data_IF_606319034970
#
_entry.id   IF_606319034970
#
_cell.length_a   1.000
_cell.length_b   1.000
_cell.length_c   1.000
_cell.angle_alpha   90.00
_cell.angle_beta   90.00
_cell.angle_gamma   90.00
#
_symmetry.space_group_name_H-M   'P 1'
#
loop_
_entity.id
_entity.type
_entity.pdbx_description
1 polymer ?
#
# COMPACT_ATOMS: atom_id res chain seq x y z
N UNK A 1 18.52 2.76 5.83
CA UNK A 1 19.00 1.58 5.99
C UNK A 1 17.97 0.46 6.66
N UNK A 2 17.39 -0.30 5.51
CA UNK A 2 16.58 -1.62 5.74
C UNK A 2 17.00 -2.29 6.99
N UNK A 3 16.38 -3.35 7.15
CA UNK A 3 16.92 -4.58 7.58
C UNK A 3 17.28 -5.92 6.91
N UNK A 4 18.50 -6.42 7.49
CA UNK A 4 18.81 -7.35 6.26
C UNK A 4 18.68 -8.98 6.92
N UNK A 5 17.91 -9.57 6.43
CA UNK A 5 17.60 -11.00 6.71
C UNK A 5 18.44 -11.90 5.99
N UNK A 6 19.33 -12.41 6.33
CA UNK A 6 19.45 -13.99 5.51
C UNK A 6 18.36 -14.89 4.57
N UNK A 7 18.63 -15.39 3.98
CA UNK A 7 17.43 -16.50 2.82
C UNK A 7 17.90 -17.88 3.99
N UNK A 8 16.74 -18.45 4.04
CA UNK A 8 16.79 -19.64 4.45
C UNK A 8 17.45 -20.67 3.88
N UNK A 9 17.66 -22.33 4.15
CA UNK A 9 18.54 -22.92 4.47
C UNK A 9 19.38 -22.61 2.72
N UNK A 10 18.39 -23.06 1.99
CA UNK A 10 18.79 -23.37 0.33
C UNK A 10 19.08 -22.82 -0.12
N UNK A 11 19.02 -21.08 0.42
CA UNK A 11 19.88 -19.84 -0.56
C UNK A 11 20.55 -18.99 0.48
N UNK A 12 21.23 -19.64 1.85
CA UNK A 12 22.29 -19.04 2.46
C UNK A 12 23.43 -18.99 2.11
N UNK A 13 23.92 -19.78 0.99
CA UNK A 13 25.12 -19.55 0.60
C UNK A 13 25.39 -18.49 -0.64
N UNK A 14 24.35 -17.77 -0.93
CA UNK A 14 23.97 -16.97 -2.08
C UNK A 14 24.84 -15.38 -0.74
N UNK A 15 25.28 -15.53 0.26
CA UNK A 15 25.70 -14.70 1.15
C UNK A 15 27.30 -13.98 0.90
N UNK A 16 27.65 -15.87 0.77
CA UNK A 16 29.19 -15.76 0.24
C UNK A 16 29.81 -16.19 -0.87
N UNK A 17 28.76 -16.03 -1.85
CA UNK A 17 28.72 -16.51 -3.75
C UNK A 17 29.81 -14.77 -3.77
N UNK A 18 30.55 -14.99 -4.73
CA UNK A 18 31.07 -13.91 -5.26
C UNK A 18 30.61 -12.84 -6.50
N UNK A 19 29.63 -14.17 -7.34
CA UNK A 19 28.79 -13.72 -8.57
C UNK A 19 27.75 -13.13 -7.56
N UNK A 20 26.93 -13.29 -6.95
CA UNK A 20 26.31 -12.85 -6.09
C UNK A 20 26.12 -11.19 -5.06
N UNK A 21 27.47 -11.48 -5.08
CA UNK A 21 28.42 -10.20 -4.09
C UNK A 21 28.68 -9.29 -5.22
N UNK A 22 29.12 -9.66 -6.44
CA UNK A 22 29.11 -8.12 -7.27
C UNK A 22 28.04 -8.04 -7.48
N UNK A 23 27.34 -8.89 -8.21
CA UNK A 23 25.57 -8.70 -8.45
C UNK A 23 25.00 -7.81 -7.64
N UNK A 24 25.24 -7.66 -6.33
CA UNK A 24 24.36 -7.03 -5.50
C UNK A 24 25.01 -5.48 -5.67
N UNK A 25 26.32 -5.34 -5.95
CA UNK A 25 27.25 -4.19 -5.80
C UNK A 25 26.78 -3.33 -6.61
N UNK A 26 26.76 -4.36 -8.29
CA UNK A 26 26.30 -3.36 -9.18
C UNK A 26 24.37 -2.58 -9.07
N UNK A 27 23.60 -3.27 -8.32
CA UNK A 27 22.33 -2.33 -7.99
C UNK A 27 22.66 -1.43 -7.04
N UNK A 28 23.40 -1.06 -6.66
CA UNK A 28 24.10 -0.34 -5.34
C UNK A 28 22.93 1.53 -5.89
N UNK A 29 22.86 1.62 -7.02
CA UNK A 29 21.86 3.01 -7.03
C UNK A 29 20.80 3.11 -7.11
N UNK A 30 19.89 1.48 -7.70
CA UNK A 30 18.84 1.68 -7.33
C UNK A 30 18.10 1.27 -5.86
N UNK A 31 19.12 0.46 -5.40
CA UNK A 31 18.84 0.39 -3.60
C UNK A 31 18.89 1.64 -2.88
N UNK A 32 19.74 2.41 -3.33
CA UNK A 32 19.88 3.63 -3.03
C UNK A 32 18.57 4.32 -2.95
N UNK A 33 17.87 4.22 -4.46
CA UNK A 33 16.83 4.94 -4.47
C UNK A 33 15.56 4.68 -4.11
N UNK A 34 15.59 3.32 -3.68
CA UNK A 34 14.81 2.65 -2.61
C UNK A 34 14.97 2.95 -1.24
N UNK A 35 15.65 2.89 -0.67
CA UNK A 35 16.06 3.29 0.78
C UNK A 35 16.12 4.62 1.30
N UNK A 36 16.16 5.56 0.07
CA UNK A 36 15.93 6.99 0.16
C UNK A 36 13.98 7.23 0.33
N UNK A 37 13.55 6.16 -0.38
CA UNK A 37 11.93 6.45 -0.51
C UNK A 37 11.57 5.98 0.97
N UNK A 38 12.30 5.04 1.24
CA UNK A 38 12.08 3.93 2.77
C UNK A 38 12.02 5.10 3.74
N UNK A 39 13.48 6.04 3.69
CA UNK A 39 13.26 6.23 4.84
C UNK A 39 12.78 7.77 4.94
N UNK A 40 12.37 8.57 3.63
CA UNK A 40 10.84 9.07 4.22
C UNK A 40 9.74 8.32 4.59
N UNK A 41 9.60 7.64 4.12
CA UNK A 41 7.78 6.98 4.70
C UNK A 41 8.15 6.61 6.21
N UNK A 42 9.36 5.65 6.69
CA UNK A 42 9.48 6.26 7.97
C UNK A 42 9.60 7.55 8.64
N UNK A 43 9.78 8.73 8.05
CA UNK A 43 9.87 9.42 9.08
C UNK A 43 8.04 10.25 9.09
N UNK A 44 7.26 9.65 8.20
CA UNK A 44 6.35 10.76 7.86
C UNK A 44 5.41 9.53 8.74
N UNK A 45 5.73 8.38 8.86
CA UNK A 45 4.56 7.33 9.23
C UNK A 45 4.74 7.82 10.84
N UNK A 46 5.93 7.95 11.12
CA UNK A 46 6.46 8.65 12.82
C UNK A 46 5.78 9.66 13.24
N UNK A 47 5.28 11.08 12.40
CA UNK A 47 5.05 11.75 12.57
C UNK A 47 3.39 11.54 12.37
N UNK A 48 2.63 10.88 11.52
CA UNK A 48 1.43 10.26 11.37
C UNK A 48 1.45 9.98 12.86
N UNK A 49 1.65 8.91 13.55
CA UNK A 49 1.59 8.24 14.64
C UNK A 49 1.16 9.30 15.92
N UNK A 50 1.93 10.28 16.11
CA UNK A 50 1.64 11.17 16.92
C UNK A 50 0.74 12.51 16.82
N UNK A 51 0.70 12.80 15.21
CA UNK A 51 -0.09 13.72 14.93
C UNK A 51 -1.64 13.38 14.94
N UNK A 52 -2.12 12.13 14.33
CA UNK A 52 -3.49 11.76 14.28
C UNK A 52 -4.06 12.06 15.69
N UNK A 53 -5.10 12.03 16.16
CA UNK A 53 -6.41 12.17 16.95
C UNK A 53 -7.44 11.97 17.03
N UNK A 54 -8.58 11.87 17.51
CA UNK A 54 -9.80 11.36 17.40
C UNK A 54 -10.15 12.84 17.62
N UNK A 55 -11.25 13.02 16.89
CA UNK A 55 -11.85 14.98 16.43
C UNK A 55 -11.49 15.11 15.15
N UNK A 56 -10.29 14.87 14.36
CA UNK A 56 -9.57 15.66 13.06
C UNK A 56 -10.63 14.90 12.07
N UNK A 57 -10.58 16.05 11.06
CA UNK A 57 -11.45 15.35 9.63
C UNK A 57 -10.07 15.03 8.87
N UNK A 58 -10.62 13.41 8.23
CA UNK A 58 -10.20 12.56 6.88
C UNK A 58 -9.12 13.52 6.41
N UNK A 59 -9.94 14.51 5.38
CA UNK A 59 -9.12 15.25 4.76
C UNK A 59 -8.51 15.93 5.18
N UNK A 60 -8.29 16.54 6.34
CA UNK A 60 -7.16 17.66 6.96
C UNK A 60 -5.95 16.40 7.31
N UNK A 61 -5.98 15.04 7.54
CA UNK A 61 -4.98 14.50 8.19
C UNK A 61 -4.25 14.05 6.69
N UNK A 62 -5.32 13.66 5.61
CA UNK A 62 -4.47 13.09 4.39
C UNK A 62 -3.78 14.60 3.65
N UNK A 63 -4.42 15.28 3.55
CA UNK A 63 -3.57 16.76 3.10
C UNK A 63 -2.73 17.40 3.85
N UNK A 64 -2.56 17.29 5.56
CA UNK A 64 -1.46 17.54 6.19
C UNK A 64 0.09 16.49 6.10
N UNK A 65 -0.74 14.86 6.26
CA UNK A 65 0.52 13.97 5.81
C UNK A 65 0.99 14.26 4.42
N UNK A 66 0.22 14.57 3.16
CA UNK A 66 0.38 14.77 1.94
C UNK A 66 1.67 15.62 1.93
N UNK A 67 1.29 16.76 2.49
CA UNK A 67 2.31 18.09 2.75
C UNK A 67 3.75 18.00 3.36
N UNK A 68 3.43 16.77 4.19
CA UNK A 68 4.52 16.55 4.69
C UNK A 68 5.42 15.78 4.39
N UNK A 69 5.04 14.72 3.18
CA UNK A 69 5.50 14.07 2.70
C UNK A 69 6.37 15.07 1.50
N UNK A 70 5.57 15.82 0.66
CA UNK A 70 6.17 16.46 -0.13
C UNK A 70 7.33 17.81 -0.06
N UNK A 71 7.25 17.97 1.26
CA UNK A 71 8.13 18.38 2.12
C UNK A 71 9.60 17.73 2.32
N UNK A 72 9.35 16.29 3.07
CA UNK A 72 10.68 15.76 3.30
C UNK A 72 10.92 14.84 2.13
N UNK A 73 9.79 14.25 0.87
CA UNK A 73 11.21 13.69 -0.25
C UNK A 73 11.39 15.06 -1.19
N UNK A 74 11.38 16.09 -0.51
CA UNK A 74 12.07 17.45 -1.60
C UNK A 74 11.25 17.04 -3.06
N UNK A 75 10.08 16.71 -2.94
CA UNK A 75 9.40 16.38 -4.07
C UNK A 75 9.31 17.53 -5.31
N UNK A 76 9.39 16.52 -6.54
CA UNK A 76 9.68 17.01 -7.96
C UNK A 76 9.17 16.12 -8.97
N UNK A 77 8.16 16.37 -9.57
CA UNK A 77 6.96 15.73 -10.96
C UNK A 77 7.59 14.12 -10.70
N UNK A 78 8.19 13.85 -11.22
CA UNK A 78 8.05 12.00 -11.10
C UNK A 78 9.31 11.45 -10.93
N UNK A 79 10.29 12.65 -10.34
CA UNK A 79 11.60 12.33 -10.05
C UNK A 79 11.93 11.62 -8.31
N UNK A 80 10.92 12.39 -7.72
CA UNK A 80 10.50 12.11 -6.37
C UNK A 80 8.93 12.62 -5.79
N UNK A 81 8.37 11.63 -5.11
CA UNK A 81 6.90 12.35 -4.40
C UNK A 81 6.35 10.92 -4.08
N UNK A 82 5.15 11.24 -4.08
CA UNK A 82 4.15 10.48 -3.11
C UNK A 82 4.06 9.66 -4.79
N UNK A 83 3.67 8.32 -4.04
CA UNK A 83 3.62 6.83 -5.10
C UNK A 83 1.97 6.39 -5.42
N UNK A 84 1.16 7.02 -4.55
CA UNK A 84 -0.30 7.51 -4.31
C UNK A 84 -0.38 7.89 -3.32
N UNK A 85 -2.35 8.53 -3.47
CA UNK A 85 -2.94 8.86 -2.46
C UNK A 85 -2.75 8.25 -1.16
N UNK A 86 -2.63 8.94 -0.03
CA UNK A 86 -2.88 8.84 1.34
C UNK A 86 -4.40 8.36 1.64
N UNK A 87 -4.40 6.65 1.80
CA UNK A 87 -5.14 6.19 2.40
C UNK A 87 -5.34 6.02 3.77
N UNK A 88 -6.60 6.26 4.07
CA UNK A 88 -7.12 6.63 5.68
C UNK A 88 -8.52 5.68 5.63
N UNK A 89 -8.52 4.48 5.18
CA UNK A 89 -9.71 3.80 5.07
C UNK A 89 -10.55 3.25 6.78
N UNK A 90 -11.51 3.67 7.47
CA UNK A 90 -12.01 3.19 8.34
C UNK A 90 -12.93 2.30 8.53
N UNK A 91 -13.01 1.65 9.87
CA UNK A 91 -13.78 0.31 10.43
C UNK A 91 -13.45 -0.76 9.41
N UNK A 92 -14.92 -0.99 8.61
CA UNK A 92 -15.36 -2.05 7.46
C UNK A 92 -14.57 -1.50 6.09
N UNK A 93 -14.08 -0.19 5.97
CA UNK A 93 -13.21 -0.04 5.11
C UNK A 93 -11.97 -0.83 4.84
N UNK A 94 -11.50 -1.26 3.86
CA UNK A 94 -10.31 -1.90 4.46
C UNK A 94 -9.43 -1.44 3.41
N UNK A 95 -9.23 -0.70 2.61
CA UNK A 95 -8.29 -0.20 1.42
C UNK A 95 -9.43 1.18 0.40
N UNK A 96 -8.19 1.62 -0.19
CA UNK A 96 -8.71 2.45 -0.90
C UNK A 96 -9.50 3.73 -1.06
N UNK A 97 -10.01 4.12 0.29
CA UNK A 97 -10.83 5.28 0.53
C UNK A 97 -9.37 6.52 1.11
N UNK A 98 -9.84 7.35 -0.02
CA UNK A 98 -8.81 8.78 0.38
C UNK A 98 -10.47 9.97 0.50
N UNK A 99 -10.29 10.54 1.32
CA UNK A 99 -11.69 11.82 0.92
C UNK A 99 -11.38 12.31 0.13
N UNK A 100 -12.68 12.72 -0.56
CA UNK A 100 -12.87 13.81 -2.00
C UNK A 100 -13.24 14.96 -1.48
N UNK A 101 -13.10 15.66 -2.46
CA UNK A 101 -13.47 17.03 -1.80
C UNK A 101 -14.64 17.24 -1.46
N UNK A 102 -14.94 18.02 -0.35
CA UNK A 102 -16.05 18.04 0.45
C UNK A 102 -16.55 16.76 1.08
N UNK A 103 -15.61 16.09 1.41
CA UNK A 103 -16.01 15.47 2.47
C UNK A 103 -15.84 15.23 4.43
N UNK A 104 -16.51 15.82 5.38
CA UNK A 104 -16.45 16.01 6.53
C UNK A 104 -16.67 14.84 7.30
N UNK A 105 -15.93 13.70 6.52
CA UNK A 105 -15.84 12.45 7.99
C UNK A 105 -14.74 12.80 8.86
N UNK A 106 -15.20 12.49 9.92
CA UNK A 106 -14.31 12.61 11.17
C UNK A 106 -13.63 11.59 11.89
N UNK A 107 -12.30 11.52 12.49
CA UNK A 107 -11.78 10.41 13.11
C UNK A 107 -12.45 10.39 14.52
N UNK A 108 -13.34 8.89 15.17
CA UNK A 108 -13.65 9.26 16.37
C UNK A 108 -12.56 8.16 17.02
N UNK A 109 -12.73 8.25 18.35
CA UNK A 109 -12.08 7.40 19.22
C UNK A 109 -12.12 5.96 19.25
N UNK A 110 -13.51 5.49 18.62
CA UNK A 110 -13.84 4.20 18.83
C UNK A 110 -13.15 3.72 17.18
N UNK A 111 -12.71 4.50 16.60
CA UNK A 111 -12.40 3.96 15.10
C UNK A 111 -11.30 3.40 14.62
N UNK A 112 -11.27 2.44 13.94
CA UNK A 112 -9.84 1.69 13.39
C UNK A 112 -9.54 2.34 12.25
N UNK A 113 -8.82 2.81 11.67
CA UNK A 113 -7.79 3.68 10.52
C UNK A 113 -6.79 3.16 10.32
N UNK A 114 -7.26 2.76 9.27
CA UNK A 114 -5.50 2.16 7.82
C UNK A 114 -5.15 3.12 7.52
N UNK A 115 -3.96 3.28 7.90
CA UNK A 115 -3.42 4.88 6.80
C UNK A 115 -2.32 4.42 5.77
N UNK A 116 -2.34 3.94 4.29
CA UNK A 116 -1.96 3.33 3.69
C UNK A 116 -1.32 4.25 2.92
N UNK A 117 0.31 4.53 2.53
CA UNK A 117 0.57 5.74 1.73
C UNK A 117 1.60 5.73 0.81
N UNK A 118 2.45 6.11 -0.20
CA UNK A 118 3.56 5.31 -0.70
C UNK A 118 4.63 6.68 -1.36
N UNK A 119 5.91 6.20 -1.01
CA UNK A 119 6.70 7.04 -1.42
C UNK A 119 7.38 6.40 -2.64
N UNK A 120 8.17 7.16 -3.26
CA UNK A 120 8.98 6.95 -4.40
C UNK A 120 10.74 7.90 -4.58
N UNK A 121 11.82 7.43 -4.93
CA UNK A 121 12.73 8.31 -5.70
C UNK A 121 12.72 7.43 -7.36
N UNK A 122 12.78 8.20 -8.19
CA UNK A 122 13.45 7.79 -9.10
C UNK A 122 12.29 6.55 -9.90
N UNK A 123 10.90 7.02 -9.23
CA UNK A 123 9.93 5.70 -9.54
C UNK A 123 10.28 4.39 -8.67
N UNK A 124 11.12 4.31 -7.74
CA UNK A 124 10.84 3.19 -7.12
C UNK A 124 10.16 3.25 -6.11
N UNK A 125 8.64 2.74 -5.74
CA UNK A 125 7.67 2.79 -4.83
C UNK A 125 8.05 2.24 -3.81
N UNK A 126 7.77 2.99 -2.59
CA UNK A 126 7.62 2.18 -1.15
C UNK A 126 5.97 2.22 -0.89
N UNK A 127 5.39 0.99 -0.60
CA UNK A 127 4.56 0.74 -0.27
C UNK A 127 3.71 0.51 0.81
N UNK A 128 3.54 0.79 2.02
CA UNK A 128 3.55 0.42 3.59
C UNK A 128 2.50 0.98 4.06
N UNK A 129 1.73 0.65 4.91
CA UNK A 129 0.48 0.70 5.78
C UNK A 129 0.70 0.20 7.44
N UNK A 130 -0.19 0.99 7.99
CA UNK A 130 -0.26 0.28 9.78
C UNK A 130 -1.85 0.81 9.95
N UNK A 131 -2.44 0.31 10.98
CA UNK A 131 -3.50 0.88 11.76
C UNK A 131 -2.90 1.57 13.12
N UNK A 132 -4.30 2.70 13.19
CA UNK A 132 -4.84 2.90 14.79
C UNK A 132 -5.61 3.08 14.96
N UNK A 133 -5.72 2.33 16.08
CA UNK A 133 -6.96 2.49 17.21
C UNK A 133 -6.53 3.76 18.48
N UNK A 134 -7.68 4.20 19.29
CA UNK A 134 -7.23 4.70 20.27
C UNK A 134 -8.27 3.86 21.12
N UNK A 135 -8.92 3.10 20.96
CA UNK A 135 -9.55 2.13 22.01
C UNK A 135 -8.76 0.98 22.28
N UNK A 136 -8.10 -0.12 23.23
CA UNK A 136 -7.35 -1.07 23.35
C UNK A 136 -8.35 -2.61 23.05
N UNK A 137 -9.79 -2.04 22.93
CA UNK A 137 -10.41 -3.43 22.45
C UNK A 137 -10.02 -3.93 21.41
N UNK A 138 -9.49 -2.98 20.49
CA UNK A 138 -9.06 -3.38 19.17
C UNK A 138 -7.91 -4.28 18.75
N UNK A 139 -6.60 -3.90 19.86
CA UNK A 139 -5.49 -4.71 19.73
C UNK A 139 -4.90 -6.16 19.37
N UNK A 140 -6.13 -6.89 20.12
CA UNK A 140 -5.89 -8.01 19.26
C UNK A 140 -6.02 -8.31 17.53
N UNK A 141 -6.62 -7.00 17.27
CA UNK A 141 -7.42 -7.07 15.90
C UNK A 141 -6.25 -6.52 15.23
N UNK A 142 -5.23 -5.21 15.16
CA UNK A 142 -4.31 -4.79 14.64
C UNK A 142 -3.04 -6.06 15.32
N UNK A 143 -2.73 -6.36 16.23
CA UNK A 143 -1.48 -7.36 16.15
C UNK A 143 -1.88 -9.02 15.21
N UNK A 144 -3.01 -8.96 15.34
CA UNK A 144 -3.86 -10.05 14.18
C UNK A 144 -2.86 -9.48 12.68
N UNK A 145 -3.43 -8.53 12.12
CA UNK A 145 -2.70 -7.83 10.88
C UNK A 145 -0.86 -7.91 11.21
N UNK A 146 -0.65 -6.89 12.13
CA UNK A 146 0.69 -6.92 12.25
C UNK A 146 1.72 -8.12 12.63
N UNK A 147 1.11 -9.38 13.06
CA UNK A 147 2.29 -10.84 12.83
C UNK A 147 1.61 -11.39 11.56
N UNK A 148 0.12 -11.09 11.00
CA UNK A 148 0.51 -11.85 9.81
C UNK A 148 1.04 -11.26 8.94
N UNK A 149 1.76 -9.96 8.69
CA UNK A 149 2.68 -8.99 8.20
C UNK A 149 4.27 -9.69 8.07
N UNK A 150 4.57 -9.45 9.41
CA UNK A 150 5.75 -9.70 10.11
C UNK A 150 6.09 -11.57 9.61
N UNK A 151 4.66 -12.99 9.68
CA UNK A 151 5.19 -13.91 8.92
C UNK A 151 5.03 -14.19 7.52
N UNK A 152 4.56 -13.18 6.71
CA UNK A 152 4.60 -13.04 4.79
C UNK A 152 5.80 -12.35 4.78
N UNK A 153 6.56 -11.66 5.79
CA UNK A 153 7.65 -10.54 5.92
C UNK A 153 9.13 -11.73 5.95
N UNK A 154 9.05 -12.73 6.47
CA UNK A 154 9.52 -14.19 7.08
C UNK A 154 9.83 -14.81 6.70
N UNK A 155 8.59 -15.63 5.77
CA UNK A 155 8.07 -16.42 4.82
C UNK A 155 9.07 -16.17 3.53
N UNK A 156 8.81 -14.85 3.13
CA UNK A 156 9.06 -13.79 1.93
C UNK A 156 10.68 -14.19 1.44
N UNK A 157 11.14 -15.00 0.35
CA UNK A 157 12.92 -15.14 -0.01
C UNK A 157 12.64 -15.19 -1.36
N UNK A 158 13.95 -15.77 -2.06
CA UNK A 158 13.85 -16.45 -3.57
C UNK A 158 13.59 -17.61 -3.38
N UNK A 159 12.79 -18.52 -4.20
CA UNK A 159 12.54 -19.59 -4.51
C UNK A 159 10.98 -19.69 -3.56
N UNK A 160 10.39 -18.70 -2.51
CA UNK A 160 9.32 -19.30 -1.59
C UNK A 160 7.92 -19.38 -2.73
N UNK A 161 7.09 -20.45 -2.26
CA UNK A 161 6.01 -20.28 -3.10
C UNK A 161 4.99 -19.18 -2.38
N UNK A 162 4.52 -18.73 -2.90
CA UNK A 162 3.17 -17.63 -2.89
C UNK A 162 2.26 -18.40 -1.79
N UNK A 163 1.71 -19.44 -2.49
CA UNK A 163 0.54 -19.85 -2.02
C UNK A 163 0.81 -20.66 -0.25
N UNK A 164 2.34 -20.89 -0.26
CA UNK A 164 2.66 -21.44 1.11
C UNK A 164 2.80 -20.39 1.90
N UNK A 165 3.16 -18.88 1.51
CA UNK A 165 3.05 -17.33 1.95
C UNK A 165 2.17 -17.52 2.50
N UNK A 166 0.92 -17.63 1.95
CA UNK A 166 -0.33 -16.89 1.98
C UNK A 166 -1.02 -17.99 3.33
N UNK A 167 -0.78 -19.13 3.08
CA UNK A 167 -1.06 -20.52 4.31
C UNK A 167 -0.16 -19.81 5.57
N UNK A 168 0.73 -19.87 5.99
CA UNK A 168 1.42 -19.27 7.10
C UNK A 168 0.60 -17.88 7.49
N UNK A 169 0.12 -16.88 6.16
CA UNK A 169 -0.70 -15.51 6.89
C UNK A 169 -1.65 -16.06 7.52
N UNK A 170 -2.58 -16.84 6.56
CA UNK A 170 -3.83 -17.24 7.38
C UNK A 170 -3.74 -17.52 8.78
N UNK A 171 -2.76 -18.68 8.76
CA UNK A 171 -2.77 -19.73 9.99
C UNK A 171 -2.86 -18.48 11.36
N UNK A 172 -1.86 -17.68 11.11
CA UNK A 172 -1.68 -16.72 12.20
C UNK A 172 -2.85 -15.88 12.55
N UNK A 173 -2.87 -15.05 11.19
CA UNK A 173 -4.08 -14.15 11.62
C UNK A 173 -5.51 -14.69 12.11
N UNK A 174 -5.92 -16.17 11.72
CA UNK A 174 -7.01 -16.51 12.16
C UNK A 174 -6.81 -17.44 13.31
N UNK A 175 -5.90 -17.69 13.82
CA UNK A 175 -5.24 -17.34 15.69
C UNK A 175 -6.24 -16.76 16.52
N UNK A 176 -6.04 -15.25 15.79
CA UNK A 176 -6.62 -14.83 17.11
C UNK A 176 -7.82 -14.50 17.29
N UNK A 177 -8.31 -14.02 18.50
CA UNK A 177 -9.85 -13.21 18.49
C UNK A 177 -9.97 -12.21 19.04
N UNK A 178 -10.81 -11.30 18.99
CA UNK A 178 -11.04 -9.94 19.45
C UNK A 178 -12.29 -9.81 20.18
N UNK A 179 -12.61 -9.17 21.37
CA UNK A 179 -13.77 -8.66 22.14
C UNK A 179 -13.73 -7.51 21.94
N UNK A 180 -15.43 -7.21 21.58
CA UNK A 180 -15.62 -6.09 20.81
C UNK A 180 -16.99 -5.62 22.05
N UNK A 181 -17.09 -4.73 22.42
CA UNK A 181 -18.50 -4.50 23.18
C UNK A 181 -18.89 -5.62 24.13
N UNK A 182 -18.33 -6.73 24.49
CA UNK A 182 -18.62 -7.79 25.30
C UNK A 182 -19.23 -8.99 24.36
N UNK A 183 -18.80 -8.81 22.96
CA UNK A 183 -18.93 -9.92 22.32
C UNK A 183 -17.56 -10.40 21.49
N UNK A 184 -17.32 -11.62 21.94
CA UNK A 184 -16.07 -12.17 21.15
C UNK A 184 -15.88 -12.65 19.50
N UNK A 185 -15.07 -12.06 18.77
CA UNK A 185 -15.24 -12.04 17.27
C UNK A 185 -13.88 -12.72 16.75
N UNK A 186 -13.92 -13.97 16.02
CA UNK A 186 -13.34 -14.88 15.71
C UNK A 186 -12.50 -13.95 14.08
N UNK A 187 -11.07 -13.51 14.35
CA UNK A 187 -10.85 -12.64 12.89
C UNK A 187 -10.37 -14.01 12.21
N UNK A 188 -10.72 -12.86 10.94
CA UNK A 188 -10.29 -14.14 9.76
C UNK A 188 -9.17 -12.86 8.24
N UNK A 189 -8.27 -13.74 7.63
CA UNK A 189 -7.80 -13.14 7.06
C UNK A 189 -9.07 -12.37 5.97
N UNK A 190 -8.75 -11.71 5.11
CA UNK A 190 -9.88 -10.87 4.06
C UNK A 190 -9.38 -12.67 2.58
N UNK A 191 -9.74 -12.54 2.23
CA UNK A 191 -9.28 -13.82 1.12
C UNK A 191 -8.83 -13.67 -0.11
N UNK A 192 -9.64 -11.77 -0.91
CA UNK A 192 -9.65 -11.35 -2.16
C UNK A 192 -8.61 -10.15 -2.06
N UNK A 193 -8.21 -9.86 -0.93
CA UNK A 193 -6.96 -8.77 -0.77
C UNK A 193 -5.76 -9.86 -0.91
N UNK A 194 -4.49 -9.22 -1.29
CA UNK A 194 -3.26 -9.68 -1.63
C UNK A 194 -2.28 -8.68 -1.49
N UNK A 195 -1.02 -8.94 -1.04
CA UNK A 195 -0.08 -8.24 -1.28
C UNK A 195 0.69 -8.39 -2.63
N UNK A 196 1.77 -7.99 -2.99
CA UNK A 196 2.05 -7.78 -4.79
C UNK A 196 3.36 -7.30 -5.11
N UNK A 197 4.25 -7.30 -5.99
CA UNK A 197 5.18 -6.97 -6.53
C UNK A 197 5.18 -5.61 -6.54
N UNK A 198 6.40 -4.77 -6.70
CA UNK A 198 6.24 -3.25 -6.79
C UNK A 198 7.16 -3.33 -7.51
N UNK A 199 7.06 -2.33 -8.29
CA UNK A 199 7.90 -1.51 -9.34
C UNK A 199 8.37 -0.30 -9.68
N UNK A 200 9.06 0.12 -10.51
CA UNK A 200 10.12 1.24 -10.87
C UNK A 200 8.36 1.65 -11.72
N UNK A 201 7.88 2.83 -10.97
CA UNK A 201 6.42 3.88 -11.71
C UNK A 201 5.48 2.67 -11.68
N UNK A 202 5.30 1.64 -11.17
CA UNK A 202 4.49 0.26 -10.93
C UNK A 202 4.39 -0.26 -9.27
N UNK A 203 2.51 0.65 -9.54
CA UNK A 203 2.14 0.20 -7.87
C UNK A 203 2.21 -1.44 -7.54
N UNK A 204 1.66 -1.88 -8.63
CA UNK A 204 1.09 -3.43 -8.82
C UNK A 204 2.03 -3.93 -10.02
N UNK A 205 2.80 -4.60 -9.98
CA UNK A 205 3.93 -5.38 -10.67
C UNK A 205 3.83 -6.37 -11.37
N UNK A 206 2.12 -7.19 -11.17
CA UNK A 206 1.86 -8.28 -11.84
C UNK A 206 2.05 -9.62 -10.99
N UNK A 207 2.84 -9.95 -9.72
CA UNK A 207 2.38 -10.89 -9.07
C UNK A 207 1.95 -10.85 -7.34
N UNK A 208 1.21 -11.47 -7.12
CA UNK A 208 0.14 -11.01 -5.91
C UNK A 208 0.24 -12.30 -4.88
N UNK A 209 0.80 -11.68 -3.96
CA UNK A 209 1.17 -12.46 -3.09
C UNK A 209 -0.37 -12.70 -1.80
N UNK A 210 -1.18 -14.16 -1.83
CA UNK A 210 -2.43 -14.19 -1.25
C UNK A 210 -1.72 -14.22 0.70
N UNK A 211 -2.98 -13.86 1.20
CA UNK A 211 -2.93 -13.74 2.66
C UNK A 211 -3.67 -14.99 2.91
N UNK A 212 -4.41 -15.75 2.48
CA UNK A 212 -4.85 -16.98 2.56
C UNK A 212 -4.22 -18.24 1.80
N UNK A 213 -4.39 -19.31 2.09
CA UNK A 213 -4.17 -20.70 1.62
C UNK A 213 -4.42 -20.71 0.10
N UNK A 214 -3.94 -20.71 -1.22
CA UNK A 214 -4.21 -20.85 -2.22
C UNK A 214 -3.64 -21.77 -3.23
N UNK A 215 -3.71 -22.72 -3.66
CA UNK A 215 -3.08 -23.74 -4.85
C UNK A 215 -2.07 -23.18 -5.96
N UNK A 216 -0.91 -22.21 -5.29
CA UNK A 216 -0.11 -21.48 -6.39
C UNK A 216 1.11 -21.76 -6.07
N UNK A 217 1.80 -21.93 -7.32
CA UNK A 217 3.41 -22.50 -6.91
C UNK A 217 4.29 -21.87 -7.47
N UNK A 218 3.43 -20.63 -7.96
CA UNK A 218 4.55 -19.03 -8.33
C UNK A 218 5.63 -18.89 -7.26
N UNK A 219 6.74 -18.49 -7.79
CA UNK A 219 7.71 -18.38 -6.77
C UNK A 219 8.24 -16.65 -6.70
N UNK A 220 8.91 -16.41 -5.82
CA UNK A 220 9.28 -15.45 -6.00
C UNK A 220 10.71 -15.63 -5.96
N UNK A 221 11.34 -14.45 -7.26
CA UNK A 221 12.41 -14.64 -8.12
C UNK A 221 13.87 -13.00 -6.97
N UNK A 222 14.96 -13.49 -7.44
CA UNK A 222 15.67 -12.60 -7.03
C UNK A 222 15.53 -11.33 -8.02
N UNK A 223 15.76 -10.05 -7.37
CA UNK A 223 16.04 -8.60 -7.84
C UNK A 223 14.09 -8.42 -7.44
N UNK A 224 12.63 -9.32 -7.45
CA UNK A 224 11.80 -8.70 -7.13
C UNK A 224 11.61 -7.80 -6.00
N UNK A 225 10.54 -6.76 -5.77
CA UNK A 225 10.34 -6.11 -4.72
C UNK A 225 8.97 -6.39 -4.39
N UNK A 226 8.47 -6.56 -3.12
CA UNK A 226 7.49 -6.58 -2.65
C UNK A 226 6.83 -5.58 -1.63
N UNK A 227 5.48 -5.73 -1.82
CA UNK A 227 4.66 -4.72 -0.81
C UNK A 227 4.27 -6.45 0.06
N UNK A 228 4.29 -6.69 0.95
CA UNK A 228 3.98 -7.83 2.30
C UNK A 228 2.83 -6.84 2.83
N UNK A 229 1.62 -7.51 2.40
CA UNK A 229 0.76 -6.54 3.07
C UNK A 229 -0.32 -7.80 3.81
N UNK A 230 -1.50 -7.32 4.62
CA UNK A 230 -2.11 -8.62 5.24
C UNK A 230 -3.84 -7.70 6.11
N UNK A 231 -4.32 -7.91 5.98
CA UNK A 231 -5.58 -7.28 6.09
C UNK A 231 -6.47 -8.76 7.19
N UNK A 232 -6.69 -8.73 8.29
CA UNK A 232 -7.40 -9.13 9.68
C UNK A 232 -9.00 -8.32 9.47
N UNK A 233 -9.87 -9.05 9.80
CA UNK A 233 -11.41 -8.17 9.89
C UNK A 233 -11.93 -9.26 10.99
N UNK A 234 -12.92 -8.54 11.56
CA UNK A 234 -13.99 -9.54 12.34
C UNK A 234 -15.10 -9.24 11.50
N UNK A 235 -14.87 -9.40 10.17
CA UNK A 235 -16.67 -9.16 9.14
C UNK A 235 -16.06 -11.03 8.43
N UNK A 236 -16.65 -10.81 7.19
CA UNK A 236 -16.82 -12.16 6.69
C UNK A 236 -15.33 -12.40 6.24
N UNK A 237 -14.03 -11.55 6.13
CA UNK A 237 -13.21 -12.10 5.49
C UNK A 237 -13.20 -12.00 3.92
N UNK A 238 -14.22 -11.03 3.51
CA UNK A 238 -14.17 -10.81 1.84
C UNK A 238 -14.57 -9.45 1.69
N UNK A 239 -14.15 -8.52 0.92
CA UNK A 239 -14.17 -7.32 0.10
C UNK A 239 -15.02 -7.31 -0.93
N UNK A 240 -15.54 -6.42 -0.64
CA UNK A 240 -16.69 -6.00 -2.50
C UNK A 240 -16.33 -4.14 -2.51
N UNK A 241 -16.39 -4.05 -4.13
CA UNK A 241 -16.48 -2.44 -3.88
C UNK A 241 -17.43 -1.82 -3.75
N UNK A 242 -17.94 -0.56 -2.56
CA UNK A 242 -18.50 -0.09 -1.72
C UNK A 242 -18.29 1.56 -1.61
N UNK A 243 -19.01 2.52 -1.93
CA UNK A 243 -18.46 3.98 -1.64
C UNK A 243 -18.35 4.77 -3.07
N UNK A 244 -17.84 6.05 -2.84
CA UNK A 244 -17.32 7.05 -3.69
C UNK A 244 -16.10 7.04 -4.12
N UNK A 245 -15.78 5.95 -5.31
CA UNK A 245 -14.34 6.00 -5.56
C UNK A 245 -13.45 7.42 -5.51
N UNK A 246 -12.31 7.52 -4.90
CA UNK A 246 -11.39 8.44 -5.21
C UNK A 246 -9.94 8.14 -5.28
N UNK A 247 -9.44 6.56 -5.91
CA UNK A 247 -8.07 6.66 -6.53
C UNK A 247 -8.60 5.94 -7.73
N UNK A 248 -7.49 6.64 -8.20
CA UNK A 248 -7.40 6.76 -9.90
C UNK A 248 -5.68 6.08 -10.82
N UNK A 249 -5.87 4.91 -11.41
CA UNK A 249 -4.41 4.98 -11.55
C UNK A 249 -4.78 5.21 -13.67
N UNK A 250 -3.77 5.21 -14.34
CA UNK A 250 -3.81 5.36 -15.72
C UNK A 250 -3.17 4.27 -16.20
N UNK A 251 -3.25 3.79 -17.35
CA UNK A 251 -2.95 2.21 -17.86
C UNK A 251 -1.69 2.63 -18.38
N UNK A 252 -0.71 1.62 -18.49
CA UNK A 252 0.55 1.43 -18.69
C UNK A 252 0.43 2.33 -20.17
N UNK A 253 -0.36 1.06 -21.20
CA UNK A 253 -0.25 2.11 -22.60
C UNK A 253 -1.27 2.53 -22.47
N UNK A 254 -2.19 3.32 -22.46
CA UNK A 254 -2.84 4.55 -22.34
C UNK A 254 -2.30 5.19 -23.56
N UNK A 255 -3.09 5.66 -24.47
CA UNK A 255 -2.90 6.59 -25.54
C UNK A 255 -4.38 7.76 -25.28
N UNK A 256 -4.28 8.82 -25.71
CA UNK A 256 -5.08 9.71 -25.93
C UNK A 256 -4.99 10.40 -27.21
N UNK A 257 -5.39 9.71 -28.05
CA UNK A 257 -5.31 9.70 -29.65
C UNK A 257 -6.54 9.73 -29.90
N UNK A 258 -7.40 9.01 -29.49
CA UNK A 258 -8.74 8.67 -29.63
C UNK A 258 -9.73 9.90 -29.12
N UNK A 259 -9.11 10.52 -27.78
CA UNK A 259 -10.13 11.31 -27.35
C UNK A 259 -10.54 12.71 -27.89
N UNK A 260 -11.68 12.73 -28.05
CA UNK A 260 -12.10 14.42 -29.26
C UNK A 260 -12.42 15.39 -28.31
N UNK A 261 -12.47 15.42 -26.67
CA UNK A 261 -13.07 16.21 -26.06
C UNK A 261 -11.44 17.36 -25.39
N UNK A 262 -11.61 18.51 -25.96
CA UNK A 262 -10.58 19.15 -25.61
C UNK A 262 -9.98 19.11 -23.73
N UNK A 263 -11.33 19.23 -23.00
CA UNK A 263 -10.83 19.44 -21.68
C UNK A 263 -10.34 17.45 -21.20
N UNK A 264 -10.97 16.32 -21.93
CA UNK A 264 -10.21 15.39 -21.80
C UNK A 264 -8.64 15.51 -21.84
N UNK A 265 -8.74 15.48 -23.44
CA UNK A 265 -7.30 15.60 -23.46
C UNK A 265 -6.31 16.52 -22.74
N UNK A 266 -6.66 17.75 -21.88
CA UNK A 266 -6.33 18.57 -21.08
C UNK A 266 -5.70 17.54 -19.98
N UNK A 267 -7.26 16.91 -19.22
CA UNK A 267 -6.71 16.33 -18.37
C UNK A 267 -6.31 15.17 -18.47
N UNK A 268 -5.79 14.35 -19.75
CA UNK A 268 -4.69 13.02 -19.58
C UNK A 268 -3.61 14.12 -20.00
N UNK A 269 -3.28 14.56 -20.70
CA UNK A 269 -1.69 15.28 -20.18
C UNK A 269 -1.27 15.68 -19.32
N UNK A 270 -2.08 16.47 -18.13
CA UNK A 270 -2.20 16.87 -16.77
C UNK A 270 -1.99 15.21 -16.53
N UNK A 271 -2.48 14.60 -15.86
CA UNK A 271 -2.19 12.78 -15.40
C UNK A 271 -1.04 12.38 -15.96
N UNK A 272 -1.23 12.38 -17.29
CA UNK A 272 0.30 11.59 -17.78
C UNK A 272 2.05 12.57 -17.68
N UNK A 273 1.64 13.52 -17.05
CA UNK A 273 2.86 15.02 -16.88
C UNK A 273 3.65 14.56 -15.66
N UNK A 274 2.16 14.38 -14.52
CA UNK A 274 2.15 14.58 -13.49
C UNK A 274 2.37 13.51 -12.22
N UNK A 275 1.50 12.31 -12.92
CA UNK A 275 1.32 11.50 -12.05
C UNK A 275 2.03 9.97 -12.65
N UNK A 276 2.22 10.19 -13.91
CA UNK A 276 1.97 9.06 -15.34
C UNK A 276 1.16 7.89 -14.80
N UNK A 277 2.13 6.69 -14.74
CA UNK A 277 1.33 5.59 -14.00
C UNK A 277 1.10 4.99 -12.38
N UNK A 278 1.66 6.38 -11.59
CA UNK A 278 1.29 6.03 -10.38
C UNK A 278 -0.20 6.43 -10.47
N UNK A 279 -0.33 6.31 -9.03
CA UNK A 279 -2.21 6.04 -8.52
C UNK A 279 -2.08 8.01 -8.40
N UNK A 280 -3.57 8.48 -8.47
CA UNK A 280 -3.75 9.73 -8.02
C UNK A 280 -4.97 9.95 -7.49
N UNK A 281 -5.50 10.80 -6.92
CA UNK A 281 -6.60 11.15 -6.61
C UNK A 281 -7.71 12.43 -6.75
N UNK A 282 -8.66 12.64 -6.72
CA UNK A 282 -9.72 13.49 -7.43
C UNK A 282 -9.21 15.08 -6.64
N UNK A 283 -8.77 15.04 -4.88
CA UNK A 283 -8.10 16.02 -4.55
C UNK A 283 -7.07 16.86 -5.00
N UNK A 284 -6.14 15.83 -5.77
CA UNK A 284 -4.74 16.34 -6.24
C UNK A 284 -5.23 16.97 -7.53
N UNK A 285 -6.68 16.41 -8.47
CA UNK A 285 -6.96 17.13 -9.62
C UNK A 285 -7.30 19.04 -9.63
N UNK A 286 -8.04 18.96 -8.53
CA UNK A 286 -8.49 20.36 -7.95
C UNK A 286 -7.42 20.82 -7.56
N UNK A 287 -6.56 20.48 -6.77
CA UNK A 287 -5.32 21.47 -6.16
C UNK A 287 -4.16 21.90 -7.59
N UNK A 288 -4.67 20.89 -9.23
CA UNK A 288 -3.84 21.36 -10.00
C UNK A 288 -4.82 22.10 -11.11
N UNK A 289 -6.08 22.47 -10.67
CA UNK A 289 -6.37 23.50 -11.54
C UNK A 289 -7.92 22.91 -12.47
N UNK A 290 -8.01 21.80 -11.80
CA UNK A 290 -8.80 20.88 -13.02
C UNK A 290 -10.21 20.84 -11.77
N UNK A 291 -10.76 21.95 -12.04
CA UNK A 291 -12.16 22.13 -11.12
C UNK A 291 -13.13 21.13 -11.94
N UNK A 292 -14.53 20.68 -11.83
CA UNK A 292 -15.32 20.00 -12.27
C UNK A 292 -15.00 19.20 -13.40
N UNK A 293 -13.57 18.51 -12.83
CA UNK A 293 -12.95 17.79 -13.80
C UNK A 293 -14.17 15.54 -14.11
N UNK A 294 -14.89 16.00 -13.57
CA UNK A 294 -16.36 14.82 -13.63
C UNK A 294 -16.45 13.99 -14.70
N UNK A 295 -16.66 15.26 -15.92
CA UNK A 295 -17.22 14.28 -17.14
C UNK A 295 -15.76 13.98 -18.08
N UNK A 296 -14.55 14.60 -17.79
CA UNK A 296 -13.20 14.74 -18.63
C UNK A 296 -13.09 13.09 -17.98
N UNK A 297 -12.84 12.85 -16.42
CA UNK A 297 -12.41 11.78 -16.18
C UNK A 297 -13.43 10.44 -16.36
N UNK A 298 -14.61 10.74 -16.86
CA UNK A 298 -15.58 9.52 -16.80
C UNK A 298 -14.99 9.51 -18.55
N UNK A 299 -14.71 10.15 -19.19
CA UNK A 299 -14.57 10.08 -20.48
C UNK A 299 -12.96 9.26 -20.69
N UNK A 300 -12.28 9.89 -19.86
CA UNK A 300 -11.28 8.51 -19.53
C UNK A 300 -10.83 7.49 -19.55
N UNK A 301 -12.45 6.81 -18.44
CA UNK A 301 -12.44 5.97 -18.17
C UNK A 301 -13.50 5.20 -18.99
N UNK A 302 -14.08 5.54 -19.76
CA UNK A 302 -14.80 5.03 -20.86
C UNK A 302 -14.02 5.00 -21.82
N UNK A 303 -12.96 5.38 -22.26
CA UNK A 303 -11.94 4.88 -23.26
C UNK A 303 -11.06 3.96 -22.79
N UNK A 304 -11.28 3.65 -21.48
CA UNK A 304 -10.13 2.71 -20.65
C UNK A 304 -8.37 3.00 -20.51
N UNK A 305 -8.38 4.53 -20.67
CA UNK A 305 -7.60 4.93 -20.29
C UNK A 305 -6.98 5.40 -19.14
N UNK A 306 -7.88 5.18 -18.15
CA UNK A 306 -8.02 5.14 -16.19
C UNK A 306 -8.81 4.81 -15.61
N UNK A 307 -8.12 3.49 -15.10
CA UNK A 307 -9.04 2.74 -14.37
C UNK A 307 -9.63 3.01 -12.66
N UNK A 308 -10.69 3.54 -12.17
CA UNK A 308 -11.16 3.35 -11.13
C UNK A 308 -10.57 2.38 -9.96
N UNK A 309 -10.26 2.42 -8.50
CA UNK A 309 -10.05 1.36 -7.65
C UNK A 309 -11.28 2.24 -6.39
N UNK A 310 -12.26 1.78 -6.72
CA UNK A 310 -13.43 2.06 -5.68
C UNK A 310 -12.88 1.71 -4.01
N UNK A 311 -13.42 2.07 -3.04
CA UNK A 311 -13.75 1.77 -1.69
C UNK A 311 -13.81 0.37 -1.38
N UNK A 312 -13.07 -0.44 -0.70
CA UNK A 312 -12.85 -2.03 -0.60
C UNK A 312 -13.30 -2.16 0.93
N UNK A 313 -14.54 -2.85 0.73
CA UNK A 313 -15.42 -2.48 2.08
C UNK A 313 -15.72 -4.43 2.59
N UNK A 314 -15.40 -4.79 3.93
CA UNK A 314 -16.26 -5.78 4.64
C UNK A 314 -17.55 -5.55 4.75
N UNK A 315 -18.49 -6.37 5.48
CA UNK A 315 -19.61 -5.85 5.90
C UNK A 315 -19.93 -5.12 6.86
N UNK A 316 -21.07 -4.20 6.93
CA UNK A 316 -20.87 -3.05 7.41
C UNK A 316 -21.00 -3.29 9.11
N UNK A 317 -20.27 -2.63 9.67
CA UNK A 317 -20.58 -2.93 11.49
C UNK A 317 -19.18 -4.13 11.40
N UNK A 318 -18.62 -4.50 10.43
CA UNK A 318 -17.01 -5.14 10.82
C UNK A 318 -15.63 -4.08 11.40
N UNK A 319 -14.61 -4.49 11.82
CA UNK A 319 -13.78 -3.52 11.39
C UNK A 319 -12.89 -4.65 10.99
N UNK A 320 -11.58 -3.93 10.36
CA UNK A 320 -10.75 -4.27 9.42
C UNK A 320 -9.23 -3.57 9.84
N UNK A 321 -8.35 -4.28 10.24
CA UNK A 321 -6.86 -4.01 10.45
C UNK A 321 -6.41 -4.00 9.01
N UNK A 322 -5.03 -3.41 8.79
CA UNK A 322 -3.83 -3.73 7.82
C UNK A 322 -2.46 -3.19 8.27
N UNK A 323 -1.54 -3.95 7.92
CA UNK A 323 -0.33 -3.70 8.00
C UNK A 323 0.60 -4.08 6.56
N UNK A 324 1.76 -3.50 6.69
CA UNK A 324 2.52 -3.43 5.37
C UNK A 324 3.92 -3.27 5.25
N UNK A 325 4.57 -4.00 4.25
CA UNK A 325 6.10 -3.39 4.33
C UNK A 325 6.65 -4.13 2.68
N UNK A 326 7.29 -3.09 2.70
CA UNK A 326 8.13 -3.32 1.34
C UNK A 326 9.29 -4.04 1.54
N UNK A 327 9.85 -4.81 0.75
CA UNK A 327 11.01 -5.58 0.89
C UNK A 327 11.61 -6.04 -0.45
N UNK A 328 12.65 -6.19 -0.68
CA UNK A 328 13.63 -6.49 -1.87
C UNK A 328 14.40 -7.68 -1.99
N UNK A 329 14.09 -8.21 -2.67
CA UNK A 329 14.67 -9.76 -2.77
C UNK A 329 16.48 -10.15 -3.63
N UNK A 330 17.62 -9.14 -2.48
CA UNK A 330 18.71 -8.99 -3.42
C UNK A 330 19.26 -10.31 -3.73
N UNK A 331 20.43 -9.82 -4.49
CA UNK A 331 20.93 -11.01 -4.74
C UNK A 331 21.88 -12.04 -3.55
N UNK A 332 22.14 -11.34 -2.78
CA UNK A 332 23.05 -12.35 -1.54
C UNK A 332 21.86 -12.24 -0.20
N UNK A 333 21.22 -11.47 -0.20
CA UNK A 333 19.98 -11.10 1.15
C UNK A 333 18.96 -10.76 1.03
N UNK A 334 17.37 -10.95 1.45
CA UNK A 334 16.19 -10.25 1.55
C UNK A 334 16.41 -8.53 3.06
N UNK A 335 16.31 -7.38 2.06
CA UNK A 335 16.43 -6.39 2.99
C UNK A 335 14.55 -5.55 3.06
N UNK A 336 14.36 -5.98 4.18
CA UNK A 336 12.92 -5.18 4.63
C UNK A 336 13.05 -3.96 4.48
N UNK A 337 12.84 -2.94 3.61
CA UNK A 337 13.25 -1.48 4.01
C UNK A 337 11.96 -0.73 4.47
N UNK A 338 11.04 -0.86 4.68
CA UNK A 338 10.34 0.19 5.68
C UNK A 338 10.14 -0.08 7.82
N UNK A 339 10.57 -1.37 7.83
CA UNK A 339 11.17 -1.61 8.94
C UNK A 339 11.39 -0.92 9.70
N UNK A 340 11.19 -0.07 10.72
CA UNK A 340 11.54 0.33 11.91
C UNK A 340 11.88 0.37 13.16
N UNK A 341 11.97 1.19 13.90
CA UNK A 341 11.88 0.86 15.45
C UNK A 341 10.51 1.04 16.44
N UNK A 342 8.84 1.97 15.36
CA UNK A 342 7.91 2.28 15.46
C UNK A 342 6.98 0.59 14.97
N UNK A 343 7.47 -0.24 14.03
CA UNK A 343 7.07 -1.51 13.66
C UNK A 343 7.96 -1.88 12.62
#
# INVERSE_FOLDING_TARGET
MGVLCDYGPDNIWRSTDKEKQELDRLQQFDLLSLRKGAECHKQIRKYAQRFIKPGMKMIDICIELEKMLKFITNAHGLDCGQSFPTGCSLNDVAAHYTPNPGDDTVLNADDVCKLDFGTHVNGFVIDCAFSIAFNPMYDNLLMASKEGTNTGVKLAGIDARLGEIGAGIQEVIESYEVEIKGKTHKIKAIKNLCGHTVGQYKVHAGKSVPIVKRDDDTKMEEGEMYAIETFASTGKGSVFDNGDCSHYMMEEYASGDKLKNDKAKALYNHIKNNYSTLAWCRRWLDEGGFKNHSLALRNLIDHEIVTPYPPLCDVEGSFVSQFEHTLILRPTMKEVVTIADDY
#
